data_IF_175121055253
#
_entry.id   IF_175121055253
#
_cell.length_a   1.000
_cell.length_b   1.000
_cell.length_c   1.000
_cell.angle_alpha   90.00
_cell.angle_beta   90.00
_cell.angle_gamma   90.00
#
_symmetry.space_group_name_H-M   'P 1'
#
loop_
_entity.id
_entity.type
_entity.pdbx_description
1 polymer ?
#
# COMPACT_ATOMS: atom_id res chain seq x y z
N UNK A 1 0.56 15.65 16.51
CA UNK A 1 0.16 14.23 16.10
C UNK A 1 0.98 13.98 14.77
N UNK A 2 1.18 12.90 14.05
CA UNK A 2 2.01 12.92 12.54
C UNK A 2 0.92 13.17 11.84
N UNK A 3 0.15 14.19 11.43
CA UNK A 3 -1.15 14.50 10.81
C UNK A 3 -1.46 13.73 9.40
N UNK A 4 0.26 13.22 9.00
CA UNK A 4 -0.08 12.79 7.46
C UNK A 4 0.06 11.03 7.85
N UNK A 5 0.32 10.41 8.79
CA UNK A 5 -0.24 9.35 9.45
C UNK A 5 -2.00 8.82 9.21
N UNK A 6 -2.49 9.99 10.25
CA UNK A 6 -3.36 9.91 10.23
C UNK A 6 -4.26 10.00 9.02
N UNK A 7 -3.91 11.15 8.57
CA UNK A 7 -5.01 11.19 7.06
C UNK A 7 -4.60 9.93 6.14
N UNK A 8 -3.63 9.68 6.42
CA UNK A 8 -3.04 8.16 5.51
C UNK A 8 -4.26 7.32 5.64
N UNK A 9 -4.53 7.01 6.94
CA UNK A 9 -5.14 5.98 7.44
C UNK A 9 -6.54 6.45 7.42
N UNK A 10 -7.48 7.62 7.20
CA UNK A 10 -8.50 7.94 7.05
C UNK A 10 -8.89 7.92 5.33
N UNK A 11 -7.83 7.95 4.67
CA UNK A 11 -7.98 7.88 3.37
C UNK A 11 -8.40 6.21 2.85
N UNK A 12 -7.06 5.32 3.55
CA UNK A 12 -7.30 3.48 3.54
C UNK A 12 -9.19 3.38 4.08
N UNK A 13 -9.22 3.72 4.98
CA UNK A 13 -10.46 3.67 5.85
C UNK A 13 -11.71 3.94 4.75
N UNK A 14 -11.39 4.81 4.21
CA UNK A 14 -12.75 5.39 3.03
C UNK A 14 -12.78 4.44 2.25
N UNK A 15 -12.27 3.92 1.94
CA UNK A 15 -11.98 2.80 0.90
C UNK A 15 -12.90 1.73 0.89
N UNK A 16 -14.03 1.29 0.57
CA UNK A 16 -14.84 -0.02 1.06
C UNK A 16 -13.93 -1.13 -0.02
N UNK A 17 -13.48 -2.05 1.39
CA UNK A 17 -11.97 -3.30 0.76
C UNK A 17 -12.90 -4.95 1.35
N UNK A 18 -13.88 -4.87 1.18
CA UNK A 18 -14.48 -6.26 2.04
C UNK A 18 -13.71 -7.28 1.31
N UNK A 19 -13.70 -8.68 1.81
CA UNK A 19 -12.70 -10.09 1.24
C UNK A 19 -12.89 -10.46 -0.22
N UNK A 20 -12.30 -10.32 -1.11
CA UNK A 20 -12.15 -10.59 -2.53
C UNK A 20 -12.54 -9.25 -3.33
N UNK A 21 -12.45 -8.22 -2.72
CA UNK A 21 -12.39 -6.44 -3.66
C UNK A 21 -11.80 -5.62 -2.80
N UNK A 22 -10.32 -6.20 -2.95
CA UNK A 22 -9.15 -5.18 -1.99
C UNK A 22 -8.30 -4.45 -3.56
N UNK A 23 -9.08 -4.79 -4.92
CA UNK A 23 -8.12 -3.54 -5.78
C UNK A 23 -8.37 -2.60 -5.70
N UNK A 24 -9.55 -1.77 -5.14
CA UNK A 24 -9.24 -0.39 -4.92
C UNK A 24 -8.48 0.51 -4.15
N UNK A 25 -8.09 -0.55 -2.83
CA UNK A 25 -7.50 -0.50 -1.61
C UNK A 25 -6.07 -0.88 -1.84
N UNK A 26 -5.80 -1.78 -2.44
CA UNK A 26 -4.43 -1.95 -2.70
C UNK A 26 -3.79 -1.17 -4.18
N UNK A 27 -4.62 -0.67 -5.63
CA UNK A 27 -4.72 0.81 -6.35
C UNK A 27 -3.82 1.50 -5.45
N UNK A 28 -4.89 2.04 -4.30
CA UNK A 28 -4.54 3.16 -3.47
C UNK A 28 -3.38 2.96 -3.08
N UNK A 29 -2.91 1.68 -2.16
CA UNK A 29 -1.56 1.56 -2.04
C UNK A 29 -1.09 1.50 -2.80
N UNK A 30 -0.71 0.94 -3.75
CA UNK A 30 0.71 0.67 -4.38
C UNK A 30 1.02 2.25 -5.15
N UNK A 31 0.05 3.02 -5.20
CA UNK A 31 0.30 4.60 -5.22
C UNK A 31 1.11 5.47 -4.43
N UNK A 32 0.32 5.13 -3.35
CA UNK A 32 1.13 5.50 -2.28
C UNK A 32 2.71 5.45 -1.65
N UNK A 33 2.75 3.74 -1.94
CA UNK A 33 3.93 3.35 -1.63
C UNK A 33 5.40 3.84 -2.27
N UNK A 34 4.48 4.06 -4.09
CA UNK A 34 5.80 4.75 -5.15
C UNK A 34 6.04 5.98 -5.07
N UNK A 35 4.97 6.43 -4.31
CA UNK A 35 5.14 8.21 -3.90
C UNK A 35 6.58 8.43 -2.52
N UNK A 36 6.34 7.56 -1.77
CA UNK A 36 7.17 7.27 -0.53
C UNK A 36 8.38 6.68 -0.80
N UNK A 37 9.01 6.25 -2.65
CA UNK A 37 10.04 5.52 -2.93
C UNK A 37 10.25 4.23 -3.36
N UNK A 38 8.95 3.21 -3.01
CA UNK A 38 9.52 1.79 -2.63
C UNK A 38 9.35 1.57 -4.23
N UNK A 39 9.65 0.54 -4.46
CA UNK A 39 9.48 -0.30 -5.72
C UNK A 39 8.28 -1.04 -5.66
N UNK A 40 7.22 -1.08 -6.19
CA UNK A 40 5.81 -1.50 -5.54
C UNK A 40 5.55 -2.99 -7.31
N UNK A 41 5.23 -3.82 -7.13
CA UNK A 41 4.38 -4.81 -7.63
C UNK A 41 3.50 -5.42 -6.72
N UNK A 42 2.16 -5.68 -7.60
CA UNK A 42 1.24 -6.57 -7.27
C UNK A 42 1.63 -8.10 -7.81
N UNK A 43 1.22 -8.34 -6.91
CA UNK A 43 1.19 -10.47 -6.88
C UNK A 43 -0.13 -10.94 -7.85
N UNK A 44 -0.11 -12.53 -8.54
CA UNK A 44 -0.75 -13.02 -8.96
C UNK A 44 -2.76 -12.85 -8.18
N UNK A 45 -2.55 -13.00 -6.99
CA UNK A 45 -3.72 -12.68 -5.34
C UNK A 45 -4.04 -11.83 -5.60
N UNK A 46 -2.93 -10.56 -5.82
CA UNK A 46 -4.16 -9.25 -6.05
C UNK A 46 -3.38 -8.44 -4.60
N UNK A 47 -2.14 -9.15 -3.95
CA UNK A 47 -1.10 -8.70 -2.82
C UNK A 47 -0.40 -7.62 -3.43
N UNK A 48 -0.36 -6.29 -2.47
CA UNK A 48 0.39 -4.81 -2.80
C UNK A 48 1.74 -5.32 -2.46
N UNK A 49 2.89 -5.51 -2.69
CA UNK A 49 4.18 -5.83 -2.38
C UNK A 49 5.33 -4.73 -2.37
N UNK A 50 5.70 -3.99 -1.64
CA UNK A 50 6.47 -2.32 -1.56
C UNK A 50 8.23 -3.55 -1.26
N UNK A 51 9.08 -2.63 -2.31
CA UNK A 51 10.28 -3.03 -1.20
C UNK A 51 11.13 -1.61 -1.22
N UNK A 52 11.97 -1.19 -0.15
CA UNK A 52 12.82 0.03 0.01
C UNK A 52 14.22 -0.63 0.08
N UNK A 53 15.03 0.09 -0.07
CA UNK A 53 16.42 -0.42 0.40
C UNK A 53 17.01 -1.60 -0.46
N UNK A 54 18.44 -1.94 -0.37
CA UNK A 54 19.00 -3.35 -0.70
C UNK A 54 19.19 -4.30 0.42
N UNK A 55 19.57 -5.57 0.06
CA UNK A 55 20.39 -6.51 0.83
C UNK A 55 19.82 -7.54 1.52
N UNK A 56 19.51 -9.22 1.62
CA UNK A 56 19.13 -10.04 2.19
C UNK A 56 18.85 -9.77 3.73
N UNK A 57 17.81 -9.81 4.45
CA UNK A 57 17.95 -10.33 6.16
C UNK A 57 18.50 -11.68 6.14
N UNK A 58 19.44 -11.20 7.54
CA UNK A 58 20.23 -12.00 7.61
C UNK A 58 19.52 -12.94 9.41
#
# INVERSE_FOLDING_TARGET
MNDKAVQFLINLLGIYSPSGKEEAIGNFLAEEMMKMGFQVGVDSVGNVIGVIGEGEPV
#
